data_IF_107158227216
#
_entry.id   IF_107158227216
#
_cell.length_a   1.000
_cell.length_b   1.000
_cell.length_c   1.000
_cell.angle_alpha   90.00
_cell.angle_beta   90.00
_cell.angle_gamma   90.00
#
_symmetry.space_group_name_H-M   'P 1'
#
loop_
_entity.id
_entity.type
_entity.pdbx_description
1 polymer ?
#
# COMPACT_ATOMS: atom_id res chain seq x y z
N UNK A 1 3.41 5.81 -3.60
CA UNK A 1 2.56 7.03 -4.21
C UNK A 1 2.30 7.76 -3.09
N UNK A 2 2.70 9.01 -2.62
CA UNK A 2 2.21 9.44 -1.48
C UNK A 2 1.14 10.73 -2.11
N UNK A 3 0.35 10.41 -1.56
CA UNK A 3 -1.16 11.19 -1.89
C UNK A 3 -1.61 12.20 -1.02
N UNK A 4 -0.71 13.36 -0.82
CA UNK A 4 -0.70 14.58 0.07
C UNK A 4 -2.52 14.99 0.06
N UNK A 5 -2.67 15.22 -1.02
CA UNK A 5 -4.29 15.60 -0.83
C UNK A 5 -5.34 15.20 -0.19
N UNK A 6 -5.09 13.11 -0.46
CA UNK A 6 -6.29 12.57 -0.05
C UNK A 6 -5.80 12.23 1.25
N UNK A 7 -4.13 12.40 2.04
CA UNK A 7 -3.95 11.59 3.31
C UNK A 7 -3.98 10.46 3.16
N UNK A 8 -3.21 9.85 1.90
CA UNK A 8 -3.11 8.35 1.96
C UNK A 8 -1.65 8.13 1.38
N UNK A 9 -1.20 6.88 1.62
CA UNK A 9 -0.45 5.76 0.78
C UNK A 9 -0.94 5.14 0.07
N UNK A 10 -0.76 4.96 -1.00
CA UNK A 10 -1.21 4.45 -2.46
C UNK A 10 -0.21 3.09 -2.95
N UNK A 11 -0.23 2.11 -3.03
CA UNK A 11 0.13 1.37 -3.58
C UNK A 11 -0.35 1.16 -5.00
N UNK A 12 0.07 1.20 -5.95
CA UNK A 12 -0.57 0.77 -7.38
C UNK A 12 -0.21 -0.11 -7.77
N UNK A 13 -0.83 -1.20 -8.73
CA UNK A 13 -0.78 -2.51 -9.24
C UNK A 13 -1.23 -2.22 -10.76
N UNK A 14 0.08 -2.59 -11.67
CA UNK A 14 -0.25 -2.89 -12.91
C UNK A 14 -1.52 -3.89 -13.43
N UNK A 15 -1.42 -5.03 -12.42
CA UNK A 15 -2.55 -6.16 -12.63
C UNK A 15 -3.17 -6.81 -11.14
N UNK A 16 -4.23 -7.33 -10.71
CA UNK A 16 -3.99 -7.58 -9.58
C UNK A 16 -3.09 -8.54 -8.86
N UNK A 17 -2.44 -8.07 -7.64
CA UNK A 17 -1.77 -9.11 -7.01
C UNK A 17 -1.82 -10.34 -6.72
N UNK A 18 -1.37 -11.52 -6.69
CA UNK A 18 -1.77 -12.54 -6.39
C UNK A 18 -2.09 -12.84 -4.18
N UNK A 19 -2.42 -14.07 -4.18
CA UNK A 19 -3.21 -13.88 -3.10
C UNK A 19 -2.13 -13.68 -2.19
N UNK A 20 -0.83 -14.26 -2.08
CA UNK A 20 -0.08 -13.76 -0.92
C UNK A 20 -0.24 -12.40 -0.85
N UNK A 21 0.49 -11.82 -1.64
CA UNK A 21 0.83 -10.21 -1.52
C UNK A 21 0.10 -9.47 -1.02
N UNK A 22 -1.79 -10.09 -1.42
CA UNK A 22 -3.16 -9.11 -1.03
C UNK A 22 -2.86 -9.59 0.57
N UNK A 23 -3.00 -10.98 0.86
CA UNK A 23 -3.29 -11.40 2.63
C UNK A 23 -1.84 -10.11 3.25
N UNK A 24 -0.49 -10.53 2.76
CA UNK A 24 0.42 -9.29 3.53
C UNK A 24 -0.06 -7.84 2.89
N UNK A 25 -0.51 -6.89 2.28
CA UNK A 25 -0.98 -5.58 2.32
C UNK A 25 -2.00 -6.10 2.99
N UNK A 26 -3.06 -6.69 3.49
CA UNK A 26 -4.17 -6.60 4.46
C UNK A 26 -3.91 -6.37 5.80
N UNK A 27 -2.70 -7.56 6.20
CA UNK A 27 -2.05 -7.81 7.45
C UNK A 27 -1.25 -6.74 8.20
N UNK A 28 -0.74 -6.09 6.62
CA UNK A 28 -0.12 -4.46 7.07
C UNK A 28 -1.16 -2.92 6.83
N UNK A 29 -2.52 -3.56 7.09
CA UNK A 29 -3.57 -2.46 7.22
C UNK A 29 -4.02 -1.70 5.76
N UNK A 30 -3.39 -2.28 4.53
CA UNK A 30 -3.73 -1.66 3.58
C UNK A 30 -5.25 -2.00 3.12
N UNK A 31 -6.10 -1.32 2.55
CA UNK A 31 -7.35 -1.86 2.34
C UNK A 31 -7.17 -1.38 0.50
N UNK A 32 -7.86 -2.78 -0.45
CA UNK A 32 -8.13 -2.55 -1.57
C UNK A 32 -8.90 -1.17 -2.05
N UNK A 33 -8.84 -0.01 -2.98
CA UNK A 33 -9.82 0.66 -3.09
C UNK A 33 -9.66 0.91 -5.11
N UNK A 34 -10.92 -0.12 -5.45
CA UNK A 34 -11.18 -0.32 -7.01
C UNK A 34 -11.02 1.00 -7.59
N UNK A 35 -11.43 2.19 -6.81
CA UNK A 35 -12.01 3.52 -7.62
C UNK A 35 -10.67 4.25 -8.26
N UNK A 36 -9.33 3.77 -7.27
CA UNK A 36 -7.65 4.05 -7.70
C UNK A 36 -6.83 2.97 -8.04
N UNK A 37 -7.77 1.97 -8.26
CA UNK A 37 -7.19 0.58 -8.50
C UNK A 37 -6.22 0.05 -7.54
N UNK A 38 -5.91 0.35 -6.39
CA UNK A 38 -5.19 0.80 -4.99
C UNK A 38 -4.80 0.01 -4.12
N UNK A 39 -4.09 -0.28 -3.38
CA UNK A 39 -4.29 -0.30 -2.00
C UNK A 39 -3.28 0.42 -1.24
N UNK A 40 -4.52 1.08 -0.48
CA UNK A 40 -4.36 2.51 0.62
C UNK A 40 -4.39 2.28 1.92
N UNK A 41 -3.61 2.89 2.65
CA UNK A 41 -3.95 3.56 4.02
C UNK A 41 -3.79 4.55 4.47
N UNK A 42 -3.95 5.41 5.39
CA UNK A 42 -3.95 6.98 5.85
C UNK A 42 -2.10 7.16 5.66
N UNK A 43 -2.07 7.89 5.49
CA UNK A 43 -0.56 8.58 5.26
C UNK A 43 0.08 9.11 6.53
N UNK A 44 0.78 7.81 7.69
CA UNK A 44 1.43 7.78 8.77
C UNK A 44 2.58 7.83 8.82
N UNK A 45 3.72 7.42 9.46
CA UNK A 45 4.89 7.42 9.41
C UNK A 45 5.06 5.61 9.78
N UNK A 46 3.88 5.34 9.82
CA UNK A 46 3.62 3.63 10.11
C UNK A 46 3.54 3.45 8.66
N UNK A 47 2.84 3.98 7.92
CA UNK A 47 2.55 3.30 6.57
C UNK A 47 3.66 3.37 5.74
N UNK A 48 4.73 4.35 5.80
CA UNK A 48 6.24 4.26 5.17
C UNK A 48 6.57 2.80 5.54
N UNK A 49 7.05 2.99 6.87
CA UNK A 49 7.31 1.46 7.52
C UNK A 49 6.66 0.28 6.78
N UNK A 50 5.09 0.18 6.32
CA UNK A 50 4.35 -0.94 6.42
C UNK A 50 4.87 -1.10 4.85
N UNK A 51 4.81 0.05 4.13
CA UNK A 51 5.47 -0.07 2.62
C UNK A 51 5.95 -0.82 2.55
N UNK A 52 7.88 -0.51 3.34
CA UNK A 52 9.22 -1.11 3.16
C UNK A 52 9.13 -2.83 3.42
N UNK A 53 7.82 -2.67 4.47
CA UNK A 53 8.33 -4.60 4.54
C UNK A 53 7.24 -5.33 3.59
N UNK A 54 6.50 -4.17 3.12
CA UNK A 54 5.00 -5.31 1.88
C UNK A 54 6.31 -5.35 0.64
N UNK A 55 6.57 -4.17 0.31
CA UNK A 55 7.50 -4.53 -1.17
C UNK A 55 8.95 -4.86 -1.25
N UNK A 56 9.33 -5.17 0.54
CA UNK A 56 10.43 -5.52 0.29
C UNK A 56 12.12 -4.26 0.30
N UNK A 57 11.76 -3.24 0.40
CA UNK A 57 12.44 -1.91 -0.17
C UNK A 57 13.45 -1.45 0.72
N UNK A 58 14.65 -2.36 0.81
CA UNK A 58 15.46 -2.38 1.97
C UNK A 58 16.15 -0.49 1.99
N UNK A 59 15.94 0.26 0.96
CA UNK A 59 16.58 1.58 0.93
C UNK A 59 14.88 2.04 0.22
N UNK A 60 14.37 3.33 0.97
CA UNK A 60 12.92 4.42 0.72
C UNK A 60 13.87 5.21 1.66
#
# INVERSE_FOLDING_TARGET
VWNYEADRLQILFDSIPDDQKRKDLKSYGFKWAPRYQAWQRQLTQNAVYAVKRVLNLQNL
#
